data_IF_843081627957
#
_entry.id   IF_843081627957
#
_cell.length_a   1.000
_cell.length_b   1.000
_cell.length_c   1.000
_cell.angle_alpha   90.00
_cell.angle_beta   90.00
_cell.angle_gamma   90.00
#
_symmetry.space_group_name_H-M   'P 1'
#
loop_
_entity.id
_entity.type
_entity.pdbx_description
1 polymer ?
#
# COMPACT_ATOMS: atom_id res chain seq x y z
N UNK A 1 39.52 -30.09 -15.79
CA UNK A 1 39.53 -28.78 -15.14
C UNK A 1 38.39 -27.52 -15.58
N UNK A 2 37.59 -28.40 -16.89
CA UNK A 2 37.07 -27.35 -17.65
C UNK A 2 35.15 -27.24 -17.52
N UNK A 3 34.79 -27.64 -16.72
CA UNK A 3 33.22 -27.77 -16.27
C UNK A 3 32.94 -26.83 -15.08
N UNK A 4 33.66 -26.40 -14.65
CA UNK A 4 33.20 -25.69 -12.89
C UNK A 4 32.63 -23.82 -13.28
N UNK A 5 33.39 -23.46 -14.59
CA UNK A 5 33.69 -22.00 -14.66
C UNK A 5 31.86 -21.78 -16.01
N UNK A 6 31.29 -22.88 -16.25
CA UNK A 6 29.60 -21.93 -17.24
C UNK A 6 28.82 -22.28 -15.68
N UNK A 7 28.92 -22.07 -14.80
CA UNK A 7 27.38 -22.20 -14.13
C UNK A 7 27.72 -20.55 -13.15
N UNK A 8 28.24 -19.53 -14.31
CA UNK A 8 28.25 -18.41 -13.63
C UNK A 8 27.14 -17.42 -14.58
N UNK A 9 26.19 -17.07 -13.79
CA UNK A 9 25.32 -16.30 -14.29
C UNK A 9 24.12 -16.25 -15.61
N UNK A 10 23.33 -17.42 -15.60
CA UNK A 10 21.99 -17.81 -16.39
C UNK A 10 21.04 -16.50 -15.14
N UNK A 11 20.62 -15.20 -15.27
CA UNK A 11 19.69 -14.56 -14.94
C UNK A 11 18.64 -15.60 -14.58
N UNK A 12 17.65 -15.63 -13.06
CA UNK A 12 16.41 -15.67 -12.93
C UNK A 12 15.75 -15.29 -13.52
N UNK A 13 14.56 -15.75 -14.46
CA UNK A 13 14.11 -14.84 -15.31
C UNK A 13 12.26 -15.05 -14.30
N UNK A 14 11.78 -13.94 -14.35
CA UNK A 14 10.87 -13.39 -13.29
C UNK A 14 9.81 -12.86 -13.81
N UNK A 15 8.22 -13.56 -14.14
CA UNK A 15 6.94 -13.02 -14.70
C UNK A 15 6.77 -11.99 -13.47
N UNK A 16 6.29 -10.99 -13.25
CA UNK A 16 5.64 -10.22 -12.25
C UNK A 16 4.10 -9.93 -13.32
N UNK A 17 3.11 -10.00 -12.42
CA UNK A 17 1.69 -9.81 -12.43
C UNK A 17 1.08 -9.20 -11.89
N UNK A 18 0.48 -7.74 -12.47
CA UNK A 18 -0.19 -6.71 -11.69
C UNK A 18 -1.28 -6.08 -12.50
N UNK A 19 -2.17 -5.40 -11.98
CA UNK A 19 -3.47 -5.17 -12.70
C UNK A 19 -3.06 -3.53 -13.48
N UNK A 20 -2.49 -2.43 -12.91
CA UNK A 20 -2.16 -1.49 -13.46
C UNK A 20 -0.97 -0.94 -12.64
N UNK A 21 -0.73 0.22 -13.00
CA UNK A 21 0.27 1.07 -12.19
C UNK A 21 -0.09 2.52 -11.96
N UNK A 22 -1.07 2.80 -11.81
CA UNK A 22 -2.16 4.15 -11.11
C UNK A 22 -1.25 4.49 -10.07
N UNK A 23 -2.14 4.83 -8.80
CA UNK A 23 -2.07 5.71 -7.53
C UNK A 23 -2.54 4.83 -6.16
N UNK A 24 -2.24 3.49 -6.45
CA UNK A 24 -2.36 2.53 -5.10
C UNK A 24 -1.08 2.58 -4.50
N UNK A 25 -1.43 2.24 -2.97
CA UNK A 25 0.52 1.91 -2.07
C UNK A 25 0.97 0.38 -2.63
N UNK A 26 0.52 -0.26 -2.88
CA UNK A 26 0.79 -1.39 -3.83
C UNK A 26 1.97 -1.68 -4.77
N UNK A 27 0.92 -0.67 -5.92
CA UNK A 27 1.90 -0.13 -7.02
C UNK A 27 2.70 0.45 -6.68
N UNK A 28 3.03 1.87 -5.89
CA UNK A 28 4.11 2.38 -5.57
C UNK A 28 5.18 1.28 -4.89
N UNK A 29 4.44 0.73 -3.79
CA UNK A 29 5.61 -0.78 -3.20
C UNK A 29 6.16 -1.78 -4.24
N UNK A 30 5.50 -1.95 -5.31
CA UNK A 30 5.81 -2.69 -6.20
C UNK A 30 7.10 -1.75 -7.29
N UNK A 31 6.86 -0.87 -7.66
CA UNK A 31 8.09 0.17 -8.11
C UNK A 31 9.30 0.51 -7.45
N UNK A 32 8.95 0.26 -6.05
CA UNK A 32 9.72 0.73 -5.19
C UNK A 32 11.11 -0.38 -5.27
N UNK A 33 10.55 -1.72 -5.43
CA UNK A 33 11.17 -3.22 -5.17
C UNK A 33 11.69 -3.18 -6.71
N UNK A 34 11.16 -3.00 -7.22
CA UNK A 34 11.61 -3.00 -8.86
C UNK A 34 12.86 -1.95 -9.24
N UNK A 35 12.58 -0.65 -8.25
CA UNK A 35 13.95 0.12 -9.09
C UNK A 35 15.01 -0.60 -8.11
N UNK A 36 15.23 -1.79 -7.14
CA UNK A 36 16.24 -1.45 -6.02
C UNK A 36 16.51 -2.95 -5.96
N UNK A 37 15.85 -3.65 -6.79
CA UNK A 37 16.05 -5.35 -7.30
C UNK A 37 17.64 -5.22 -8.16
N UNK A 38 18.10 -6.18 -7.95
CA UNK A 38 19.73 -6.23 -8.66
C UNK A 38 19.39 -6.72 -10.09
N UNK A 39 20.02 -5.88 -11.12
CA UNK A 39 19.65 -5.99 -12.50
C UNK A 39 20.37 -7.26 -12.94
N UNK A 40 21.94 -7.36 -12.49
CA UNK A 40 22.42 -8.69 -13.05
C UNK A 40 22.18 -9.73 -12.10
N UNK A 41 21.26 -10.24 -11.69
CA UNK A 41 20.31 -11.43 -11.31
C UNK A 41 19.54 -11.36 -11.75
N UNK A 42 18.58 -11.41 -12.25
CA UNK A 42 17.25 -11.23 -12.71
C UNK A 42 16.89 -10.55 -14.04
N UNK A 43 16.11 -11.51 -14.66
CA UNK A 43 15.21 -10.72 -16.16
C UNK A 43 13.90 -11.26 -15.38
N UNK A 44 13.36 -9.47 -15.57
CA UNK A 44 12.07 -9.13 -15.08
C UNK A 44 10.78 -9.10 -16.05
N UNK A 45 10.45 -9.74 -16.56
CA UNK A 45 8.96 -9.08 -17.32
C UNK A 45 7.77 -8.72 -16.38
N UNK A 46 7.08 -7.12 -17.07
CA UNK A 46 5.92 -6.98 -15.77
C UNK A 46 4.26 -6.99 -16.74
N UNK A 47 3.61 -7.59 -16.83
CA UNK A 47 2.60 -8.40 -17.24
C UNK A 47 1.65 -7.16 -16.61
N UNK A 48 0.83 -6.04 -17.04
CA UNK A 48 -0.44 -5.20 -16.28
C UNK A 48 -1.64 -5.80 -17.68
N UNK A 49 -2.64 -6.23 -16.78
CA UNK A 49 -3.76 -5.88 -17.59
C UNK A 49 -4.39 -4.73 -18.34
N UNK A 50 -3.38 -3.93 -17.79
CA UNK A 50 -4.79 -2.42 -18.41
C UNK A 50 -2.85 -1.24 -18.21
N UNK A 51 -2.53 -1.29 -19.39
CA UNK A 51 -0.98 -0.09 -19.38
C UNK A 51 -1.11 1.20 -19.33
N UNK A 52 -1.30 1.28 -18.07
CA UNK A 52 -2.22 2.91 -17.43
C UNK A 52 -1.34 3.14 -16.19
N UNK A 53 -0.97 4.37 -15.70
CA UNK A 53 -0.75 4.98 -14.19
C UNK A 53 0.69 5.64 -14.02
N UNK A 54 0.28 6.66 -13.50
CA UNK A 54 1.85 7.23 -13.05
C UNK A 54 3.39 6.58 -12.81
N UNK A 55 2.93 5.42 -12.21
CA UNK A 55 4.56 4.69 -12.05
C UNK A 55 4.88 4.24 -12.93
N UNK A 56 4.19 4.12 -14.61
CA UNK A 56 4.70 3.48 -15.67
C UNK A 56 6.31 4.06 -15.78
N UNK A 57 6.18 5.37 -15.63
CA UNK A 57 7.85 5.87 -16.31
C UNK A 57 8.57 5.73 -15.06
N UNK A 58 8.35 5.26 -13.96
CA UNK A 58 9.44 5.12 -12.84
C UNK A 58 9.54 3.44 -13.15
N UNK A 59 9.29 2.81 -13.55
CA UNK A 59 9.68 0.87 -14.16
C UNK A 59 11.34 1.20 -14.75
N UNK A 60 11.98 0.70 -14.17
CA UNK A 60 13.63 0.52 -14.73
C UNK A 60 13.37 -0.27 -16.19
N UNK A 61 14.17 0.70 -16.86
CA UNK A 61 13.88 0.51 -19.00
C UNK A 61 14.89 -0.94 -18.73
N UNK A 62 15.29 -1.66 -18.08
CA UNK A 62 15.86 -2.94 -18.11
C UNK A 62 14.40 -3.64 -18.10
N UNK A 63 13.67 -3.92 -17.01
CA UNK A 63 12.44 -4.60 -17.12
C UNK A 63 11.33 -4.48 -19.08
N UNK A 64 10.95 -5.14 -19.07
CA UNK A 64 10.01 -5.39 -20.05
C UNK A 64 8.32 -5.17 -19.90
N UNK A 65 7.91 -4.53 -20.32
CA UNK A 65 6.25 -3.72 -20.10
C UNK A 65 5.74 -4.93 -20.92
N UNK A 66 4.71 -5.71 -20.61
CA UNK A 66 3.68 -6.64 -21.49
C UNK A 66 2.10 -5.99 -21.05
N UNK A 67 1.38 -5.89 -21.91
CA UNK A 67 -0.35 -5.48 -21.40
C UNK A 67 -1.12 -6.35 -22.24
N UNK A 68 -2.35 -6.34 -21.24
CA UNK A 68 -3.81 -6.95 -22.47
C UNK A 68 -4.24 -5.39 -22.71
N UNK A 69 -4.42 -4.73 -22.40
CA UNK A 69 -5.18 -3.30 -23.14
C UNK A 69 -4.19 -1.80 -23.01
N UNK A 70 -4.64 -1.28 -23.67
CA UNK A 70 -3.32 0.20 -23.75
C UNK A 70 -4.81 1.12 -23.35
N UNK A 71 -4.30 2.21 -22.81
CA UNK A 71 -5.13 3.81 -22.52
C UNK A 71 -5.88 3.83 -21.20
N UNK A 72 -6.92 5.13 -20.83
CA UNK A 72 -6.90 4.78 -19.77
C UNK A 72 -8.61 3.51 -19.40
N UNK A 73 -8.28 4.19 -17.92
CA UNK A 73 -9.65 3.16 -17.50
C UNK A 73 -11.12 4.34 -17.63
N UNK A 74 -11.89 3.17 -18.03
CA UNK A 74 -13.48 4.11 -18.67
C UNK A 74 -14.19 4.06 -17.08
N UNK A 75 -14.06 4.85 -16.39
CA UNK A 75 -14.82 5.16 -14.91
C UNK A 75 -15.96 4.83 -15.15
N UNK A 76 -16.78 5.53 -16.08
CA UNK A 76 -18.26 6.03 -16.73
C UNK A 76 -19.16 4.67 -17.38
N UNK A 77 -20.32 5.35 -17.16
CA UNK A 77 -21.23 3.71 -18.38
C UNK A 77 -21.42 4.82 -19.29
N UNK A 78 -21.25 5.30 -19.95
CA UNK A 78 -21.52 6.13 -21.23
C UNK A 78 -21.92 5.52 -21.95
N UNK A 79 -23.15 5.26 -23.04
CA UNK A 79 -23.78 4.19 -24.24
C UNK A 79 -21.97 3.47 -25.01
N UNK A 80 -21.30 4.53 -25.43
CA UNK A 80 -20.38 4.58 -26.40
C UNK A 80 -18.62 4.09 -25.81
N UNK A 81 -18.52 4.02 -24.28
CA UNK A 81 -17.75 3.23 -23.56
C UNK A 81 -18.27 1.63 -23.30
N UNK A 82 -19.13 1.39 -23.17
CA UNK A 82 -19.94 0.08 -22.91
C UNK A 82 -19.09 -0.90 -24.07
N UNK A 83 -19.15 -0.95 -25.33
CA UNK A 83 -18.53 -1.66 -26.39
C UNK A 83 -17.28 -2.03 -25.80
N UNK A 84 -16.57 -1.32 -25.84
CA UNK A 84 -14.63 -1.48 -25.08
C UNK A 84 -14.91 -2.05 -23.94
N UNK A 85 -15.54 -1.33 -23.00
CA UNK A 85 -15.98 -2.42 -21.73
C UNK A 85 -16.03 -3.80 -21.56
N UNK A 86 -17.07 -3.99 -22.57
CA UNK A 86 -17.31 -5.18 -22.93
C UNK A 86 -16.78 -6.48 -23.65
N UNK A 87 -16.30 -5.82 -24.36
CA UNK A 87 -14.50 -5.93 -25.34
C UNK A 87 -13.12 -6.24 -24.89
N UNK A 88 -13.08 -5.72 -23.52
CA UNK A 88 -11.93 -5.80 -22.58
C UNK A 88 -12.25 -6.59 -21.63
N UNK A 89 -13.47 -6.94 -21.10
CA UNK A 89 -13.71 -8.28 -20.18
C UNK A 89 -13.72 -9.08 -21.25
N UNK A 90 -14.12 -9.23 -22.12
CA UNK A 90 -14.83 -10.34 -22.55
C UNK A 90 -13.23 -11.15 -23.14
N UNK A 91 -12.42 -9.89 -23.32
CA UNK A 91 -10.93 -10.93 -24.11
C UNK A 91 -10.43 -10.91 -22.81
N UNK A 92 -9.99 -10.50 -21.44
CA UNK A 92 -9.57 -10.90 -20.22
C UNK A 92 -10.64 -12.39 -19.53
N UNK A 93 -11.73 -12.43 -20.12
CA UNK A 93 -12.21 -14.17 -19.45
C UNK A 93 -11.80 -14.61 -20.59
N UNK A 94 -11.43 -14.85 -21.86
CA UNK A 94 -10.67 -15.55 -23.14
C UNK A 94 -9.57 -16.12 -22.81
N UNK A 95 -8.86 -14.59 -21.95
CA UNK A 95 -7.20 -15.24 -21.93
C UNK A 95 -7.20 -16.33 -20.31
N UNK A 96 -8.04 -15.95 -19.62
CA UNK A 96 -8.51 -16.52 -18.08
C UNK A 96 -9.05 -18.23 -18.64
N UNK A 97 -9.69 -17.90 -19.45
CA UNK A 97 -10.26 -19.63 -19.93
C UNK A 97 -8.92 -20.40 -20.82
N UNK A 98 -8.53 -19.96 -21.13
CA UNK A 98 -6.86 -20.12 -22.73
C UNK A 98 -5.81 -19.90 -21.81
N UNK A 99 -5.35 -19.87 -21.38
CA UNK A 99 -4.34 -18.93 -20.50
C UNK A 99 -2.74 -19.63 -21.61
N UNK A 100 -2.96 -20.36 -22.40
CA UNK A 100 -1.92 -21.04 -22.96
C UNK A 100 -1.75 -19.75 -24.10
N UNK A 101 -2.53 -19.28 -24.55
CA UNK A 101 -3.05 -18.02 -25.75
C UNK A 101 -1.81 -16.69 -24.69
N UNK A 102 -2.21 -16.37 -24.13
CA UNK A 102 -1.63 -15.19 -23.07
C UNK A 102 -0.12 -15.80 -23.01
N UNK A 103 0.65 -16.85 -22.78
CA UNK A 103 1.74 -16.95 -22.81
C UNK A 103 2.75 -17.17 -23.92
N UNK A 104 1.77 -17.70 -25.48
CA UNK A 104 1.71 -17.94 -26.75
C UNK A 104 1.85 -16.77 -27.52
N UNK A 105 1.27 -15.52 -27.47
CA UNK A 105 0.87 -14.45 -28.30
C UNK A 105 1.08 -13.52 -28.01
N UNK A 106 1.38 -12.92 -26.33
CA UNK A 106 1.32 -11.81 -25.49
C UNK A 106 2.73 -11.94 -25.05
N UNK A 107 3.53 -13.26 -24.24
CA UNK A 107 4.58 -13.52 -23.62
C UNK A 107 5.41 -14.01 -24.42
N UNK A 108 5.18 -14.86 -25.58
CA UNK A 108 5.87 -14.58 -26.96
C UNK A 108 6.46 -16.02 -26.24
N UNK A 109 5.68 -17.15 -25.83
CA UNK A 109 6.32 -18.28 -25.35
C UNK A 109 7.45 -18.15 -24.08
N UNK A 110 7.72 -17.34 -23.66
CA UNK A 110 8.97 -17.27 -22.48
C UNK A 110 8.64 -18.16 -21.79
N UNK A 111 9.50 -18.76 -20.85
CA UNK A 111 9.51 -19.93 -19.44
C UNK A 111 10.09 -18.78 -18.11
N UNK A 112 9.47 -18.91 -17.84
CA UNK A 112 9.78 -18.45 -16.44
C UNK A 112 9.80 -19.47 -14.83
N UNK A 113 10.83 -19.07 -14.52
CA UNK A 113 11.17 -19.80 -12.93
C UNK A 113 10.59 -19.35 -11.91
N UNK A 114 10.08 -18.00 -12.28
CA UNK A 114 9.11 -17.63 -10.85
C UNK A 114 7.78 -16.33 -11.72
N UNK A 115 6.78 -16.78 -11.71
CA UNK A 115 5.66 -16.44 -11.51
C UNK A 115 5.27 -15.45 -9.87
N UNK A 116 5.39 -14.07 -10.01
CA UNK A 116 4.89 -13.39 -8.95
C UNK A 116 3.41 -12.90 -9.23
N UNK A 117 2.71 -12.78 -8.34
CA UNK A 117 0.75 -12.36 -8.48
C UNK A 117 1.04 -11.13 -7.24
N UNK A 118 1.61 -10.11 -8.28
CA UNK A 118 1.62 -8.98 -6.89
C UNK A 118 0.05 -7.96 -6.80
N UNK A 119 -0.88 -8.95 -7.29
CA UNK A 119 -2.35 -8.44 -7.13
C UNK A 119 -3.13 -9.86 -6.60
N UNK A 120 -3.29 -10.10 -5.37
CA UNK A 120 -4.18 -10.97 -5.11
C UNK A 120 -5.41 -11.56 -5.92
N UNK A 121 -6.14 -10.61 -6.66
CA UNK A 121 -7.51 -10.97 -7.48
C UNK A 121 -6.49 -11.96 -8.96
N UNK A 122 -5.56 -11.74 -9.33
CA UNK A 122 -5.02 -12.69 -10.38
C UNK A 122 -4.63 -14.01 -9.99
N UNK A 123 -4.67 -14.76 -8.33
CA UNK A 123 -4.56 -15.60 -8.47
C UNK A 123 -4.62 -17.01 -8.88
N UNK A 124 -5.99 -17.09 -8.93
CA UNK A 124 -6.88 -18.15 -10.22
C UNK A 124 -6.01 -18.12 -11.13
N UNK A 125 -5.90 -17.04 -11.88
CA UNK A 125 -5.39 -17.04 -13.47
C UNK A 125 -3.63 -17.62 -13.50
N UNK A 126 -3.04 -17.15 -12.46
CA UNK A 126 -1.52 -17.58 -11.92
C UNK A 126 -1.18 -19.14 -11.93
N UNK A 127 -2.64 -19.62 -11.04
CA UNK A 127 -2.18 -21.10 -11.13
C UNK A 127 -2.93 -21.89 -12.27
N UNK A 128 -3.36 -21.12 -12.70
CA UNK A 128 -3.47 -21.82 -14.47
C UNK A 128 -2.39 -21.87 -15.57
N UNK A 129 -1.39 -20.86 -15.29
CA UNK A 129 -0.01 -20.94 -15.96
C UNK A 129 0.22 -21.77 -16.76
N UNK A 130 0.36 -22.33 -17.61
CA UNK A 130 1.35 -23.51 -18.53
C UNK A 130 2.60 -23.97 -18.39
N UNK A 131 3.32 -23.11 -17.89
CA UNK A 131 4.73 -23.11 -17.13
C UNK A 131 4.38 -24.02 -16.01
N UNK A 132 4.71 -25.21 -16.14
CA UNK A 132 3.98 -26.02 -14.54
C UNK A 132 5.58 -25.80 -13.82
N UNK A 133 6.87 -25.61 -14.41
CA UNK A 133 7.94 -25.84 -13.50
C UNK A 133 8.27 -24.33 -12.83
N UNK A 134 7.78 -23.33 -13.32
CA UNK A 134 8.00 -22.22 -12.32
C UNK A 134 7.27 -22.06 -11.24
N UNK A 135 7.93 -21.16 -10.13
CA UNK A 135 7.04 -21.00 -9.01
C UNK A 135 6.13 -20.10 -8.61
N UNK A 136 5.10 -20.20 -8.28
CA UNK A 136 4.09 -19.18 -7.94
C UNK A 136 4.24 -18.72 -6.43
N UNK A 137 4.72 -17.38 -6.62
CA UNK A 137 4.83 -16.30 -4.80
C UNK A 137 3.55 -15.47 -5.42
N UNK A 138 2.42 -15.74 -4.15
CA UNK A 138 1.14 -14.89 -4.35
C UNK A 138 1.26 -13.54 -3.12
N UNK A 139 1.26 -12.25 -3.49
CA UNK A 139 1.64 -11.54 -2.63
C UNK A 139 0.20 -10.78 -1.84
N UNK A 140 -0.16 -10.39 -1.25
CA UNK A 140 -1.27 -9.90 -0.02
C UNK A 140 -1.11 -9.02 0.33
N UNK A 141 -1.54 -7.71 0.04
CA UNK A 141 -1.32 -6.27 0.20
C UNK A 141 -2.37 -5.76 1.37
N UNK A 142 -3.73 -6.68 1.54
CA UNK A 142 -4.46 -6.55 2.27
C UNK A 142 -5.08 -7.58 3.00
N UNK A 143 -5.68 -6.86 4.38
CA UNK A 143 -6.09 -7.85 5.19
C UNK A 143 -7.22 -8.32 4.89
N UNK A 144 -6.97 -9.57 4.21
CA UNK A 144 -8.19 -10.15 3.42
C UNK A 144 -9.50 -10.90 4.27
N UNK A 145 -8.86 -11.51 5.65
CA UNK A 145 -9.95 -12.25 6.54
C UNK A 145 -11.04 -10.55 6.82
N UNK A 146 -10.54 -9.62 6.84
CA UNK A 146 -11.48 -8.62 7.36
C UNK A 146 -12.53 -8.16 6.24
N UNK A 147 -12.51 -8.78 5.23
CA UNK A 147 -13.50 -8.41 3.36
C UNK A 147 -14.15 -9.37 3.63
N UNK A 148 -15.45 -9.59 3.15
CA UNK A 148 -16.62 -10.37 3.34
C UNK A 148 -17.01 -11.29 2.38
N UNK A 149 -16.21 -10.99 1.16
CA UNK A 149 -16.01 -11.65 -0.37
C UNK A 149 -15.09 -12.94 0.00
N UNK A 150 -13.94 -12.86 0.94
CA UNK A 150 -12.88 -13.60 0.85
C UNK A 150 -13.29 -14.98 1.79
N UNK A 151 -14.00 -15.54 1.38
CA UNK A 151 -14.59 -16.94 2.49
C UNK A 151 -13.07 -17.77 2.77
N UNK A 152 -13.17 -18.26 3.80
CA UNK A 152 -12.20 -19.97 4.24
C UNK A 152 -11.96 -20.40 3.30
N UNK A 153 -13.09 -20.96 2.07
CA UNK A 153 -12.61 -21.58 0.90
C UNK A 153 -11.58 -20.97 -0.31
N UNK A 154 -11.97 -19.72 -0.29
CA UNK A 154 -11.58 -18.82 -0.71
C UNK A 154 -9.83 -18.44 -0.64
N UNK A 155 -9.76 -18.08 0.62
CA UNK A 155 -8.38 -17.89 1.13
C UNK A 155 -7.21 -19.28 0.81
N UNK A 156 -8.34 -20.42 1.61
CA UNK A 156 -7.44 -21.70 1.17
C UNK A 156 -6.94 -21.83 -0.16
N UNK A 157 -7.21 -21.31 -1.03
CA UNK A 157 -6.21 -21.70 -2.72
C UNK A 157 -5.26 -20.85 -2.77
N UNK A 158 -4.55 -19.63 -1.64
CA UNK A 158 -3.46 -19.05 -1.72
C UNK A 158 -1.87 -20.52 -1.57
N UNK A 159 -2.95 -21.27 -0.44
CA UNK A 159 -1.79 -22.06 -0.25
C UNK A 159 -1.70 -23.37 -1.41
N UNK A 160 -2.11 -22.86 -2.56
CA UNK A 160 -1.83 -23.69 -3.88
C UNK A 160 -0.66 -22.92 -4.66
N UNK A 161 0.04 -21.70 -3.99
CA UNK A 161 1.27 -21.01 -4.77
C UNK A 161 2.36 -21.96 -3.78
N UNK A 162 3.38 -21.74 -4.18
CA UNK A 162 4.93 -22.30 -3.71
C UNK A 162 5.34 -21.27 -2.19
N UNK A 163 4.91 -19.73 -2.41
CA UNK A 163 4.94 -18.90 -1.65
C UNK A 163 4.05 -18.20 -1.05
N UNK A 164 3.58 -17.85 -0.08
CA UNK A 164 2.44 -16.51 0.66
C UNK A 164 3.21 -15.30 1.07
N UNK A 165 3.64 -14.57 0.08
CA UNK A 165 3.77 -13.19 0.71
C UNK A 165 2.70 -11.88 1.56
N UNK A 166 3.45 -12.07 2.94
CA UNK A 166 2.06 -11.09 3.38
C UNK A 166 3.10 -9.96 4.20
N UNK A 167 2.09 -9.13 4.30
CA UNK A 167 2.77 -7.63 4.55
C UNK A 167 2.94 -7.19 6.21
N UNK A 168 2.05 -8.11 7.25
CA UNK A 168 2.23 -7.98 8.05
C UNK A 168 2.07 -9.54 8.97
N UNK A 169 2.32 -9.39 10.50
CA UNK A 169 2.35 -10.13 11.39
C UNK A 169 0.91 -11.10 12.19
N UNK A 170 0.02 -9.50 11.64
CA UNK A 170 -1.39 -10.19 11.78
C UNK A 170 -1.89 -10.61 11.12
N UNK A 171 -1.55 -10.48 9.43
CA UNK A 171 -1.82 -11.05 8.41
C UNK A 171 -1.32 -12.47 8.17
N UNK A 172 0.12 -12.69 8.58
CA UNK A 172 0.32 -13.87 8.54
C UNK A 172 0.14 -15.05 9.66
N UNK A 173 -0.17 -14.33 10.88
CA UNK A 173 -1.23 -15.49 12.16
C UNK A 173 -2.88 -15.93 11.48
N UNK A 174 -3.03 -14.94 11.02
CA UNK A 174 -4.13 -15.78 10.51
C UNK A 174 -4.30 -16.07 8.89
N UNK A 175 -3.17 -16.08 8.28
CA UNK A 175 -2.86 -17.27 7.52
C UNK A 175 -2.35 -18.81 7.93
N UNK A 176 -1.98 -18.37 9.14
CA UNK A 176 -0.99 -19.88 10.56
C UNK A 176 -2.00 -20.63 10.77
N UNK A 177 -3.11 -19.55 11.58
CA UNK A 177 -4.43 -20.58 12.08
C UNK A 177 -5.78 -21.32 10.85
N UNK A 178 -5.43 -20.37 9.01
CA UNK A 178 -6.22 -21.38 8.02
C UNK A 178 -5.15 -22.52 7.65
N UNK A 179 -4.07 -22.72 8.09
CA UNK A 179 -3.06 -23.69 7.53
C UNK A 179 -3.50 -25.20 8.40
N UNK A 180 -3.37 -25.97 7.57
CA UNK A 180 -3.89 -27.49 7.84
C UNK A 180 -2.62 -28.40 8.60
N UNK A 181 -1.95 -27.84 7.97
CA UNK A 181 0.04 -29.07 7.80
C UNK A 181 0.79 -28.15 8.30
N UNK A 182 2.09 -28.80 8.30
CA UNK A 182 3.28 -27.58 8.58
C UNK A 182 3.95 -26.95 7.28
N UNK A 183 3.63 -27.79 6.32
CA UNK A 183 4.11 -27.62 4.91
C UNK A 183 3.41 -26.02 4.57
N UNK A 184 2.50 -26.18 4.83
CA UNK A 184 1.10 -24.70 4.12
C UNK A 184 1.81 -23.80 4.63
N UNK A 185 2.16 -23.78 6.39
CA UNK A 185 2.78 -22.88 7.47
C UNK A 185 4.48 -21.49 6.34
N UNK A 186 5.26 -23.21 6.47
CA UNK A 186 6.52 -22.73 5.33
C UNK A 186 6.19 -22.08 4.44
N UNK A 187 5.38 -21.98 4.02
CA UNK A 187 4.69 -21.31 2.47
C UNK A 187 4.97 -19.49 3.01
N UNK A 188 4.49 -19.28 3.93
CA UNK A 188 4.45 -17.96 4.40
C UNK A 188 5.25 -16.99 4.71
N UNK A 189 5.60 -16.35 3.69
CA UNK A 189 6.97 -15.16 3.87
C UNK A 189 6.34 -13.94 4.39
N UNK A 190 7.13 -13.11 5.47
CA UNK A 190 6.76 -11.50 5.47
C UNK A 190 7.72 -11.01 5.29
N UNK A 191 7.31 -10.03 4.12
CA UNK A 191 8.42 -8.97 3.87
C UNK A 191 7.74 -7.68 3.84
N UNK A 192 8.08 -6.72 4.93
CA UNK A 192 7.52 -5.43 5.08
C UNK A 192 7.28 -4.77 3.77
N UNK A 193 6.11 -3.82 3.49
CA UNK A 193 6.64 -2.81 2.48
C UNK A 193 7.74 -1.78 2.22
N UNK A 194 8.67 -1.73 1.37
CA UNK A 194 9.79 -1.20 1.87
C UNK A 194 9.67 0.32 1.63
N UNK A 195 10.27 1.43 2.07
CA UNK A 195 10.31 2.64 2.25
C UNK A 195 11.67 3.71 1.99
N UNK A 196 11.31 4.31 0.92
CA UNK A 196 12.67 5.14 0.80
C UNK A 196 12.78 6.10 1.46
N UNK A 197 13.37 6.20 2.86
CA UNK A 197 13.27 7.34 3.70
C UNK A 197 14.27 8.34 3.45
N UNK A 198 15.05 8.38 2.36
CA UNK A 198 16.12 9.45 1.66
C UNK A 198 15.04 10.46 0.61
N UNK A 199 13.99 9.90 -0.03
CA UNK A 199 13.49 10.10 -1.03
C UNK A 199 12.23 11.22 0.04
N UNK A 200 11.58 10.44 1.01
CA UNK A 200 10.55 11.08 1.74
C UNK A 200 11.19 12.43 2.02
N UNK A 201 12.08 12.35 2.70
CA UNK A 201 13.08 13.28 3.51
C UNK A 201 13.46 14.59 2.14
N UNK A 202 13.65 14.13 1.42
CA UNK A 202 14.12 15.17 0.39
C UNK A 202 12.95 16.19 -0.18
N UNK A 203 11.73 15.16 -0.51
CA UNK A 203 10.70 15.58 -1.21
C UNK A 203 9.52 16.48 -0.12
N UNK A 204 9.91 16.25 1.41
CA UNK A 204 9.32 16.77 2.41
C UNK A 204 9.53 18.44 2.48
N UNK A 205 10.97 18.17 1.65
CA UNK A 205 11.48 20.08 1.81
C UNK A 205 10.89 21.11 0.62
N UNK A 206 10.97 20.12 -0.67
CA UNK A 206 9.68 21.04 -1.53
C UNK A 206 8.99 21.90 -1.56
N UNK A 207 9.16 23.02 -1.95
CA UNK A 207 8.08 24.08 -2.20
C UNK A 207 6.74 23.15 -2.84
N UNK A 208 5.76 23.79 -2.22
CA UNK A 208 4.35 23.28 -3.11
C UNK A 208 3.44 24.85 -2.80
N UNK A 209 2.66 24.68 -3.74
CA UNK A 209 1.81 25.68 -4.26
C UNK A 209 0.02 25.72 -2.81
N UNK A 210 0.75 25.75 -1.71
CA UNK A 210 -0.05 25.62 -0.44
C UNK A 210 0.02 26.50 0.41
N UNK A 211 -0.75 27.18 1.04
CA UNK A 211 -0.29 28.37 2.19
C UNK A 211 -0.80 27.94 3.40
N UNK A 212 -0.13 27.21 3.87
CA UNK A 212 0.05 26.62 5.80
C UNK A 212 -0.55 27.52 6.67
N UNK A 213 -1.31 27.91 7.43
CA UNK A 213 -1.56 28.26 8.30
C UNK A 213 -0.91 27.59 9.94
N UNK A 214 0.15 28.85 9.84
CA UNK A 214 0.73 28.57 11.15
C UNK A 214 0.48 28.98 12.39
N UNK A 215 -0.06 28.67 13.57
CA UNK A 215 -0.25 29.39 14.65
C UNK A 215 0.36 28.80 15.82
N UNK A 216 0.95 29.01 16.82
CA UNK A 216 1.20 28.93 17.95
C UNK A 216 0.04 28.13 18.77
N UNK A 217 -1.22 29.10 18.53
CA UNK A 217 -2.22 29.09 19.76
C UNK A 217 -2.63 27.67 18.71
N UNK A 218 -2.83 27.42 17.36
CA UNK A 218 -3.89 26.57 16.90
C UNK A 218 -3.36 24.80 16.52
N UNK A 219 -3.39 24.05 16.73
CA UNK A 219 -2.52 23.10 16.23
C UNK A 219 -2.80 22.51 15.54
N UNK A 220 -2.30 21.65 14.58
CA UNK A 220 -2.93 20.95 13.23
C UNK A 220 -2.40 19.87 13.06
N UNK A 221 -3.10 18.63 12.99
CA UNK A 221 -3.38 17.43 12.59
C UNK A 221 -2.93 17.57 10.59
N UNK A 222 -2.44 16.18 10.45
CA UNK A 222 -2.94 15.91 8.77
C UNK A 222 -3.13 14.82 9.20
N UNK A 223 -3.75 14.60 7.76
CA UNK A 223 -3.83 12.77 7.39
C UNK A 223 -4.04 12.65 5.77
N UNK A 224 -3.52 11.86 5.72
CA UNK A 224 -3.29 11.42 4.33
C UNK A 224 -3.85 9.86 3.67
N UNK A 225 -4.62 10.66 2.44
CA UNK A 225 -4.76 8.66 1.57
C UNK A 225 -6.01 9.59 0.85
N UNK A 226 -6.36 7.99 0.05
CA UNK A 226 -7.56 8.05 -0.69
C UNK A 226 -8.87 8.35 -0.22
N UNK A 227 -9.19 9.22 -0.62
CA UNK A 227 -11.19 9.60 0.33
C UNK A 227 -11.95 8.36 -0.08
N UNK A 228 -11.97 7.67 0.63
CA UNK A 228 -12.62 6.42 0.70
C UNK A 228 -13.19 6.25 2.33
N UNK A 229 -14.80 5.43 2.28
CA UNK A 229 -14.99 5.39 3.48
C UNK A 229 -14.27 4.59 4.69
N UNK A 230 -13.35 3.66 3.75
CA UNK A 230 -12.05 3.06 4.56
C UNK A 230 -11.46 3.60 5.47
N UNK A 231 -10.88 5.15 5.10
CA UNK A 231 -10.31 5.68 5.65
C UNK A 231 -10.92 6.73 7.36
N UNK A 232 -11.68 6.63 7.06
CA UNK A 232 -12.73 7.31 8.11
C UNK A 232 -12.74 8.23 8.58
N UNK A 233 -12.69 9.06 7.45
CA UNK A 233 -12.78 10.43 7.94
C UNK A 233 -13.54 11.34 8.04
N UNK A 234 -14.88 11.01 8.03
CA UNK A 234 -16.24 10.84 8.26
C UNK A 234 -16.40 10.75 10.08
N UNK A 235 -16.18 9.98 10.55
CA UNK A 235 -15.82 9.63 11.80
C UNK A 235 -14.74 11.04 12.65
N UNK A 236 -13.55 11.04 12.03
CA UNK A 236 -12.31 11.72 12.31
C UNK A 236 -13.39 13.56 11.73
N UNK A 237 -13.93 13.49 11.41
CA UNK A 237 -14.44 15.38 11.11
C UNK A 237 -15.74 15.09 12.27
N UNK A 238 -16.46 13.88 12.72
CA UNK A 238 -17.57 14.53 13.79
C UNK A 238 -16.56 14.39 15.16
N UNK A 239 -15.43 14.18 15.57
CA UNK A 239 -14.84 13.94 16.65
C UNK A 239 -14.20 15.31 16.45
N UNK A 240 -13.47 16.37 15.36
CA UNK A 240 -13.05 17.66 15.52
C UNK A 240 -13.90 18.25 15.98
N UNK A 241 -15.18 18.39 15.55
CA UNK A 241 -16.59 18.80 15.77
C UNK A 241 -16.61 19.19 17.42
N UNK A 242 -16.31 17.42 17.80
CA UNK A 242 -16.84 17.75 19.54
C UNK A 242 -16.23 18.31 19.77
N UNK A 243 -14.49 18.19 19.73
CA UNK A 243 -13.45 18.76 20.33
C UNK A 243 -12.95 20.30 20.15
N UNK A 244 -14.12 21.11 19.22
CA UNK A 244 -14.02 22.75 18.81
C UNK A 244 -15.47 22.85 19.89
N UNK A 245 -16.40 22.44 19.87
CA UNK A 245 -17.20 22.62 20.76
C UNK A 245 -16.79 22.88 22.43
N UNK A 246 -15.88 21.59 23.13
CA UNK A 246 -15.17 21.96 24.19
C UNK A 246 -13.67 22.83 23.74
N UNK A 247 -13.77 23.43 22.91
CA UNK A 247 -13.31 24.76 23.35
C UNK A 247 -11.49 24.35 22.42
N UNK A 248 -11.64 23.54 22.33
CA UNK A 248 -9.87 22.97 21.81
C UNK A 248 -9.37 24.05 20.15
N UNK A 249 -9.00 24.88 20.41
CA UNK A 249 -8.48 25.06 18.78
C UNK A 249 -7.49 24.28 18.06
N UNK A 250 -8.27 23.81 17.23
CA UNK A 250 -7.31 22.80 16.09
C UNK A 250 -7.92 22.54 14.65
N UNK A 251 -6.72 22.90 13.73
CA UNK A 251 -7.14 22.10 12.32
C UNK A 251 -7.31 20.89 11.94
N UNK A 252 -7.53 20.04 10.92
CA UNK A 252 -7.07 19.30 9.78
C UNK A 252 -6.97 19.26 8.55
N UNK A 253 -5.99 19.01 8.12
CA UNK A 253 -5.46 18.72 6.93
C UNK A 253 -5.83 17.65 5.93
N UNK A 254 -6.86 17.40 5.19
CA UNK A 254 -6.93 15.57 4.44
C UNK A 254 -6.29 15.86 3.13
N UNK A 255 -5.48 15.33 3.04
CA UNK A 255 -4.30 15.25 1.84
C UNK A 255 -4.96 14.09 1.06
N UNK A 256 -5.58 14.03 -0.10
CA UNK A 256 -6.13 13.29 -0.96
C UNK A 256 -7.38 13.58 -1.75
N UNK A 257 -7.36 12.33 -2.62
CA UNK A 257 -8.47 12.20 -3.55
C UNK A 257 -9.65 11.16 -3.47
N UNK A 258 -10.43 10.31 -4.19
CA UNK A 258 -11.47 9.62 -3.89
C UNK A 258 -13.38 9.67 -4.45
N UNK A 259 -13.62 8.64 -4.70
CA UNK A 259 -15.07 8.80 -4.80
C UNK A 259 -15.76 8.93 -3.73
N UNK A 260 -15.44 9.27 -2.91
CA UNK A 260 -16.20 9.90 -1.19
C UNK A 260 -15.96 11.36 -0.99
N UNK A 261 -14.79 11.77 -1.85
CA UNK A 261 -14.36 13.25 -1.85
C UNK A 261 -15.92 13.97 -1.60
N UNK A 262 -16.84 14.21 -2.53
CA UNK A 262 -18.18 14.97 -2.33
C UNK A 262 -18.95 14.94 -1.26
N UNK A 263 -18.82 13.82 -0.65
CA UNK A 263 -19.34 13.26 0.57
C UNK A 263 -18.88 13.92 1.64
N UNK A 264 -17.69 13.92 2.28
CA UNK A 264 -16.69 14.29 2.88
C UNK A 264 -16.98 15.86 2.84
N UNK A 265 -16.64 16.66 1.94
CA UNK A 265 -16.96 18.02 1.67
C UNK A 265 -18.37 18.21 2.00
N UNK A 266 -19.53 17.57 1.79
CA UNK A 266 -21.12 17.95 2.40
C UNK A 266 -20.84 17.87 3.58
N UNK A 267 -20.35 17.19 4.71
CA UNK A 267 -20.31 16.43 5.89
C UNK A 267 -20.12 17.71 6.45
N UNK A 268 -18.23 18.08 5.87
CA UNK A 268 -17.78 19.21 6.43
C UNK A 268 -18.84 20.71 6.61
N UNK A 269 -19.34 21.25 5.74
CA UNK A 269 -20.11 22.35 5.75
C UNK A 269 -21.47 21.76 6.37
N UNK A 270 -22.18 20.76 6.14
CA UNK A 270 -23.24 20.05 7.24
C UNK A 270 -23.18 20.57 8.94
N UNK A 271 -21.83 20.54 9.28
CA UNK A 271 -20.98 20.46 10.65
C UNK A 271 -20.33 21.67 11.11
N UNK A 272 -20.77 22.57 10.02
CA UNK A 272 -19.90 24.13 10.23
C UNK A 272 -18.70 24.27 10.17
N UNK A 273 -17.81 22.95 9.83
CA UNK A 273 -16.59 23.39 10.39
C UNK A 273 -15.35 23.08 8.74
N UNK A 274 -16.11 24.08 8.35
CA UNK A 274 -15.02 24.36 7.24
C UNK A 274 -14.04 25.36 6.76
N UNK A 275 -14.13 26.20 7.91
CA UNK A 275 -12.82 27.35 8.14
C UNK A 275 -11.61 26.05 9.11
N UNK A 276 -12.04 25.42 9.47
CA UNK A 276 -11.05 24.13 10.61
C UNK A 276 -10.34 22.96 9.73
N UNK A 277 -11.46 22.17 8.82
CA UNK A 277 -11.19 21.24 8.10
C UNK A 277 -10.45 21.36 6.48
N UNK A 278 -9.52 21.11 6.01
CA UNK A 278 -9.19 21.83 4.83
C UNK A 278 -8.65 20.52 4.14
N UNK A 279 -10.00 20.04 2.77
CA UNK A 279 -9.49 18.93 2.10
C UNK A 279 -8.68 19.63 1.04
N UNK A 280 -7.43 18.97 0.93
CA UNK A 280 -6.56 19.57 -0.36
C UNK A 280 -6.30 19.18 -1.50
N UNK A 281 -7.38 18.15 -1.64
CA UNK A 281 -7.77 17.25 -2.75
C UNK A 281 -6.14 16.29 -3.04
N UNK A 282 -5.81 15.87 -4.43
CA UNK A 282 -4.68 14.82 -4.53
C UNK A 282 -3.61 15.81 -4.69
N UNK A 283 -2.49 15.49 -3.92
CA UNK A 283 -1.09 16.02 -4.03
C UNK A 283 -0.14 14.79 -4.65
N UNK A 284 0.56 15.35 -5.60
CA UNK A 284 1.78 14.07 -6.16
C UNK A 284 2.71 14.50 -4.58
N UNK A 285 3.33 15.36 -4.22
CA UNK A 285 4.06 15.58 -2.99
C UNK A 285 3.16 15.61 -1.84
N UNK A 286 2.81 14.84 -1.11
CA UNK A 286 2.29 14.79 0.51
C UNK A 286 2.80 15.26 1.32
N UNK A 287 4.45 15.18 1.11
CA UNK A 287 5.04 14.99 2.69
C UNK A 287 5.42 16.54 3.17
N UNK A 288 5.28 17.59 2.06
CA UNK A 288 5.42 19.39 2.75
C UNK A 288 4.37 19.37 3.79
N UNK A 289 2.40 18.63 3.72
CA UNK A 289 2.04 18.93 4.49
C UNK A 289 2.40 18.05 5.75
N UNK A 290 3.03 16.93 5.94
CA UNK A 290 3.60 16.11 7.28
C UNK A 290 4.45 16.94 7.99
N UNK A 291 5.32 17.97 7.48
CA UNK A 291 6.45 18.49 8.41
C UNK A 291 5.69 20.17 8.60
N UNK A 292 4.51 20.54 7.67
CA UNK A 292 4.12 21.62 8.29
C UNK A 292 2.99 21.69 8.96
N UNK A 293 2.30 19.82 9.54
CA UNK A 293 1.43 19.89 10.66
C UNK A 293 2.25 19.37 11.99
N UNK A 294 1.74 19.76 12.98
CA UNK A 294 2.23 19.05 14.44
C UNK A 294 1.96 17.88 14.72
N UNK A 295 0.63 17.05 14.05
CA UNK A 295 0.38 16.08 14.32
C UNK A 295 -0.12 15.18 13.42
N UNK A 296 0.12 14.07 13.06
CA UNK A 296 -0.26 12.99 11.89
C UNK A 296 -1.61 12.07 12.65
N UNK A 297 -2.55 11.95 11.65
CA UNK A 297 -3.80 11.04 12.52
C UNK A 297 -3.76 9.89 12.10
N UNK A 298 -4.33 8.87 12.11
CA UNK A 298 -4.92 7.73 11.12
C UNK A 298 -5.74 7.83 11.23
N UNK A 299 -7.36 7.36 11.11
CA UNK A 299 -8.69 7.39 11.31
C UNK A 299 -9.53 6.12 10.25
N UNK A 300 -8.45 5.01 10.26
CA UNK A 300 -8.72 4.14 9.57
C UNK A 300 -9.60 3.06 9.85
N UNK A 301 -10.81 2.75 9.08
CA UNK A 301 -11.27 1.14 10.26
C UNK A 301 -11.10 0.13 9.63
N UNK A 302 -10.28 -0.25 8.83
CA UNK A 302 -9.70 -1.09 8.51
C UNK A 302 -8.49 -0.83 7.03
N UNK A 303 -7.06 -1.21 7.66
CA UNK A 303 -5.75 -1.51 6.65
C UNK A 303 -5.43 -2.98 6.03
N UNK A 304 -4.50 -2.95 5.45
CA UNK A 304 -3.64 -4.67 5.04
C UNK A 304 -2.13 -3.98 6.46
N UNK A 305 -1.72 -2.94 5.88
CA UNK A 305 -0.42 -2.33 6.24
C UNK A 305 -0.43 -1.06 5.93
N UNK A 306 -0.38 0.09 6.86
CA UNK A 306 -0.69 1.45 6.56
C UNK A 306 1.02 2.10 6.29
N UNK A 307 0.98 2.36 5.09
CA UNK A 307 2.38 2.44 4.92
C UNK A 307 2.51 4.21 5.14
N UNK A 308 1.36 4.94 5.45
CA UNK A 308 1.52 6.33 5.51
C UNK A 308 2.06 6.85 7.19
N UNK A 309 2.21 5.41 8.08
CA UNK A 309 2.67 5.48 9.04
C UNK A 309 4.03 5.56 8.87
N UNK A 310 4.49 4.87 8.41
CA UNK A 310 6.18 5.13 7.55
C UNK A 310 6.47 6.68 7.25
N UNK A 311 5.56 7.00 6.85
CA UNK A 311 5.73 8.46 6.44
C UNK A 311 5.85 9.67 6.93
N UNK A 312 5.17 9.18 8.01
CA UNK A 312 4.97 10.39 9.19
C UNK A 312 6.18 9.63 10.54
N UNK A 313 6.38 8.53 10.74
CA UNK A 313 7.65 7.94 11.71
C UNK A 313 8.76 8.69 10.55
N UNK A 314 9.12 8.46 9.38
CA UNK A 314 10.28 9.44 8.97
C UNK A 314 10.19 10.61 8.58
N UNK A 315 9.31 11.31 8.76
CA UNK A 315 9.27 12.79 8.84
C UNK A 315 9.08 13.05 10.64
N UNK A 316 9.08 12.09 11.53
CA UNK A 316 9.57 12.43 13.10
C UNK A 316 8.03 12.76 13.58
N UNK A 317 6.85 13.01 12.76
CA UNK A 317 5.37 13.44 13.02
C UNK A 317 4.98 12.57 14.45
N UNK A 318 3.96 13.55 15.61
CA UNK A 318 3.46 12.24 16.53
C UNK A 318 2.57 12.03 15.94
N UNK A 319 1.92 10.45 16.18
CA UNK A 319 1.18 9.79 15.91
C UNK A 319 -0.26 9.21 16.23
N UNK A 320 -1.07 9.51 16.12
CA UNK A 320 -2.50 9.12 16.72
C UNK A 320 -2.86 8.13 15.34
N UNK A 321 -3.34 6.94 16.08
CA UNK A 321 -3.33 5.66 14.94
C UNK A 321 -4.72 5.01 15.67
N UNK A 322 -5.88 4.87 14.99
CA UNK A 322 -6.97 3.81 15.67
C UNK A 322 -5.98 2.24 15.10
N UNK A 323 -6.08 1.32 16.23
CA UNK A 323 -5.93 -0.06 16.28
C UNK A 323 -6.31 -0.91 14.92
N UNK A 324 -5.89 -0.65 13.79
CA UNK A 324 -5.82 -1.57 12.32
C UNK A 324 -4.98 -2.44 12.68
N UNK A 325 -4.61 -3.43 11.62
CA UNK A 325 -3.71 -4.47 10.96
C UNK A 325 -2.70 -3.86 10.14
N UNK A 326 -1.37 -4.06 11.77
CA UNK A 326 0.11 -3.63 10.78
C UNK A 326 0.49 -2.42 12.12
N UNK A 327 -0.38 -1.39 12.08
CA UNK A 327 -0.37 -0.62 13.60
C UNK A 327 0.36 -0.89 14.67
N UNK A 328 0.01 -1.83 15.09
CA UNK A 328 0.98 -2.52 16.08
C UNK A 328 2.42 -2.82 16.02
N UNK A 329 2.71 -3.30 15.11
CA UNK A 329 3.77 -3.42 14.49
C UNK A 329 4.68 -2.28 14.23
N UNK A 330 3.88 -1.38 13.13
CA UNK A 330 4.87 -0.38 12.42
C UNK A 330 5.02 0.61 14.00
N UNK A 331 4.12 0.50 15.50
CA UNK A 331 4.52 1.60 15.95
C UNK A 331 5.14 1.27 16.84
N UNK A 332 5.35 -0.16 16.84
CA UNK A 332 5.96 -1.13 18.16
C UNK A 332 5.22 -0.68 19.42
N UNK A 333 4.13 -0.87 19.24
CA UNK A 333 2.97 -1.51 20.51
C UNK A 333 2.69 -0.38 20.99
N UNK A 334 2.43 0.96 20.56
CA UNK A 334 2.46 2.42 20.86
C UNK A 334 3.70 3.12 21.45
N UNK A 335 4.84 2.76 21.38
CA UNK A 335 5.73 2.88 21.69
C UNK A 335 6.75 4.25 20.31
N UNK A 336 5.89 4.35 19.26
CA UNK A 336 6.06 5.10 18.59
C UNK A 336 5.06 6.53 18.17
N UNK A 337 4.10 6.19 18.85
CA UNK A 337 2.89 6.90 18.97
C UNK A 337 1.69 6.25 19.00
N UNK A 338 0.62 6.86 19.75
CA UNK A 338 -0.72 6.46 20.26
C UNK A 338 -1.56 5.82 19.76
N UNK A 339 -1.70 4.35 20.09
CA UNK A 339 -2.85 3.92 19.22
C UNK A 339 -4.27 3.78 20.10
N UNK A 340 -4.78 4.37 19.42
CA UNK A 340 -6.92 4.39 19.89
C UNK A 340 -7.14 3.14 20.06
N UNK A 341 -8.37 3.18 20.66
CA UNK A 341 -9.36 2.07 20.16
C UNK A 341 -10.00 2.50 18.41
N UNK A 342 -10.42 1.71 17.83
CA UNK A 342 -10.69 1.35 16.79
C UNK A 342 -12.49 1.95 16.58
N UNK A 343 -12.68 3.52 17.23
CA UNK A 343 -13.90 3.77 17.35
C UNK A 343 -13.88 5.19 17.41
N UNK A 344 -15.03 6.39 17.11
CA UNK A 344 -15.23 7.24 16.96
C UNK A 344 -14.81 7.77 18.59
N UNK A 345 -14.87 7.73 19.49
CA UNK A 345 -14.15 7.92 20.88
C UNK A 345 -12.90 7.53 20.95
N UNK A 346 -12.13 5.99 20.22
CA UNK A 346 -11.06 6.52 20.50
C UNK A 346 -10.25 7.63 19.96
N UNK A 347 -10.54 8.06 18.46
CA UNK A 347 -10.17 8.82 18.26
C UNK A 347 -10.59 10.49 18.71
N UNK A 348 -11.37 10.93 19.28
CA UNK A 348 -11.21 11.51 20.38
C UNK A 348 -10.83 12.05 21.72
N UNK A 349 -10.29 10.85 22.21
CA UNK A 349 -9.41 10.63 23.47
C UNK A 349 -8.47 10.84 22.70
N UNK A 350 -7.52 10.35 21.92
CA UNK A 350 -6.49 10.52 21.32
C UNK A 350 -6.37 12.04 20.74
N UNK A 351 -7.17 12.43 19.92
CA UNK A 351 -6.79 13.61 20.31
C UNK A 351 -6.71 14.84 21.28
N UNK A 352 -8.05 14.44 21.61
CA UNK A 352 -8.01 15.47 23.51
C UNK A 352 -6.12 15.27 23.74
N UNK A 353 -5.93 14.34 24.42
CA UNK A 353 -4.80 14.16 24.96
C UNK A 353 -3.84 15.02 24.66
N UNK A 354 -3.56 15.02 22.30
CA UNK A 354 -2.40 15.77 22.34
C UNK A 354 -2.53 16.84 22.40
N UNK A 355 -3.89 17.01 22.37
CA UNK A 355 -4.03 19.18 22.64
C UNK A 355 -4.07 19.42 24.14
N UNK A 356 -4.18 18.91 24.86
CA UNK A 356 -3.81 18.81 26.41
C UNK A 356 -2.42 18.75 26.83
N UNK A 357 -2.12 18.15 26.31
CA UNK A 357 -0.82 17.29 26.90
C UNK A 357 0.66 17.78 25.71
N UNK A 358 1.47 18.76 26.04
CA UNK A 358 2.50 18.76 24.69
C UNK A 358 3.71 17.99 24.99
N UNK A 359 3.49 17.81 26.57
CA UNK A 359 5.08 16.88 26.82
C UNK A 359 4.59 15.02 26.44
N UNK A 360 3.45 14.72 25.63
CA UNK A 360 2.89 13.78 25.10
C UNK A 360 3.88 13.00 24.00
N UNK A 361 3.10 14.19 23.11
CA UNK A 361 3.79 14.13 21.55
C UNK A 361 4.49 14.27 21.11
N UNK A 362 6.17 15.20 21.94
CA UNK A 362 7.10 15.25 22.62
C UNK A 362 7.67 14.31 22.78
N UNK A 363 7.39 13.64 23.80
CA UNK A 363 7.68 11.66 23.96
C UNK A 363 8.10 10.94 22.84
N UNK A 364 7.19 11.51 22.08
CA UNK A 364 7.20 10.62 20.72
C UNK A 364 8.01 10.48 19.76
N UNK A 365 8.51 11.90 19.50
CA UNK A 365 9.33 12.67 18.75
C UNK A 365 10.74 11.89 19.63
N UNK A 366 11.36 12.03 20.75
CA UNK A 366 12.49 11.63 21.28
C UNK A 366 12.47 10.15 21.16
N UNK A 367 11.03 9.12 21.58
CA UNK A 367 11.39 8.07 20.92
C UNK A 367 11.97 7.58 19.59
N UNK A 368 11.37 8.19 18.53
CA UNK A 368 11.79 8.16 17.02
C UNK A 368 13.28 8.73 16.77
N UNK A 369 13.55 9.24 17.21
CA UNK A 369 15.04 10.22 17.48
C UNK A 369 16.10 8.83 17.73
N UNK A 370 15.53 8.25 18.28
CA UNK A 370 16.38 7.59 19.47
C UNK A 370 16.85 6.25 18.78
N UNK A 371 16.34 5.60 17.71
CA UNK A 371 16.12 4.27 16.87
C UNK A 371 16.12 5.15 15.65
N UNK A 372 17.01 3.93 14.79
CA UNK A 372 16.85 3.55 13.58
C UNK A 372 15.36 2.78 13.27
N UNK A 373 14.67 2.99 12.54
CA UNK A 373 13.65 2.52 12.04
C UNK A 373 14.12 1.04 11.21
N UNK A 374 13.28 0.29 11.96
CA UNK A 374 13.44 -1.27 11.69
C UNK A 374 12.97 -1.55 9.83
N UNK A 375 12.37 -0.63 9.13
CA UNK A 375 11.79 -1.06 7.67
C UNK A 375 12.73 -0.34 6.72
N UNK A 376 13.76 -0.87 7.06
CA UNK A 376 14.78 0.05 5.53
C UNK A 376 14.42 -0.46 4.18
N UNK A 377 14.14 0.19 3.15
CA UNK A 377 14.23 -0.19 1.72
C UNK A 377 15.47 -1.78 1.58
N UNK A 378 16.53 -1.18 2.25
CA UNK A 378 17.59 -2.22 1.85
C UNK A 378 17.63 -3.74 2.30
N UNK A 379 17.20 -3.35 3.71
CA UNK A 379 16.50 -4.79 4.51
C UNK A 379 15.43 -5.78 4.01
N UNK A 380 13.94 -4.71 3.21
CA UNK A 380 13.03 -5.42 2.48
C UNK A 380 13.64 -6.16 1.30
N UNK A 381 14.48 -5.10 0.35
CA UNK A 381 15.29 -5.88 -1.00
C UNK A 381 16.15 -7.04 -0.60
N UNK A 382 17.22 -7.27 0.63
CA UNK A 382 18.04 -8.36 0.51
C UNK A 382 17.14 -9.29 1.15
N UNK A 383 15.93 -9.06 2.01
CA UNK A 383 14.67 -10.00 2.29
C UNK A 383 14.19 -10.97 0.74
N UNK A 384 13.37 -9.69 0.46
CA UNK A 384 13.17 -10.44 -1.06
C UNK A 384 14.25 -10.90 -2.15
N UNK A 385 14.97 -10.94 -1.68
CA UNK A 385 16.16 -11.10 -2.93
C UNK A 385 16.86 -12.36 -2.82
N UNK A 386 16.82 -12.73 -1.45
CA UNK A 386 17.24 -14.18 -0.81
C UNK A 386 15.95 -14.93 -1.04
N UNK A 387 15.17 -14.59 -0.78
CA UNK A 387 13.55 -15.80 -1.22
C UNK A 387 13.83 -15.83 -2.57
N UNK A 388 14.05 -15.05 -3.61
CA UNK A 388 13.82 -15.31 -4.76
C UNK A 388 14.78 -16.30 -5.18
N UNK A 389 16.25 -16.11 -4.83
CA UNK A 389 17.12 -16.75 -5.20
C UNK A 389 16.76 -18.41 -4.28
N UNK A 390 16.10 -18.51 -3.53
CA UNK A 390 16.37 -19.40 -2.94
C UNK A 390 14.96 -20.78 -3.21
N UNK A 391 14.09 -20.22 -4.40
CA UNK A 391 13.39 -20.37 -5.08
C UNK A 391 13.51 -21.47 -6.73
#
# INVERSE_FOLDING_TARGET
>A
MGKSLERINKKKKILIRIGSLRHGGAEKVLVTFLKNIPENKYEIDLLLNLKSGKYLEEVPSWIKIYHLHKGNMIPTNKPWEIPVKVYRRSYEELLKLFPKLLYKFILKKRNYDIELIANHRLLEEVLKSPVKTSKKIVWVHNDLFSIPEYTTRKLKKFFKSDKIWVISEKIKSEFEKLATIEEEKEKLIRIYNPIDSEEIINKSKEKINFTFIKSREVKTFVTVGTVFPQKGFDRLIKMHKKLLKEGFKHKIYIVGDGYDFKNITSLIKDLKVDDTVIMTGYQENPYPFFINADYFILSSRYEGYPTVLFEALTLKKPIIATDVSGVNEILENGKFGKIVENSEEGIYEGMKEFLSHSDIPERYVKEMNSKELPFTLENAVVKLTNILDSL
#
